data_IF_858876285142
#
_entry.id   IF_858876285142
#
_cell.length_a   1.000
_cell.length_b   1.000
_cell.length_c   1.000
_cell.angle_alpha   90.00
_cell.angle_beta   90.00
_cell.angle_gamma   90.00
#
_symmetry.space_group_name_H-M   'P 1'
#
loop_
_entity.id
_entity.type
_entity.pdbx_description
1 polymer ?
#
# COMPACT_ATOMS: atom_id res chain seq x y z
N UNK A 1 -7.82 7.76 -4.24
CA UNK A 1 -8.36 6.41 -4.86
C UNK A 1 -6.38 6.08 -4.42
N UNK A 2 -6.31 4.83 -3.49
CA UNK A 2 -5.20 4.56 -3.54
C UNK A 2 -4.20 3.51 -4.15
N UNK A 3 -2.84 4.29 -4.60
CA UNK A 3 -1.94 3.68 -5.46
C UNK A 3 -1.53 2.52 -4.87
N UNK A 4 -0.98 1.94 -5.34
CA UNK A 4 -1.13 0.10 -5.17
C UNK A 4 -0.26 -0.90 -5.66
N UNK A 5 0.90 -1.48 -5.78
CA UNK A 5 1.58 -2.50 -6.32
C UNK A 5 0.70 -4.05 -6.27
N UNK A 6 1.14 -4.98 -7.25
CA UNK A 6 0.18 -6.03 -7.40
C UNK A 6 0.41 -7.37 -6.38
N UNK A 7 1.49 -7.21 -5.33
CA UNK A 7 1.10 -8.12 -4.45
C UNK A 7 1.30 -9.48 -4.44
N UNK A 8 0.32 -10.47 -3.67
CA UNK A 8 0.33 -12.15 -4.01
C UNK A 8 -0.20 -12.22 -5.08
N UNK A 9 -0.36 -11.56 -5.68
CA UNK A 9 -1.39 -11.97 -6.99
C UNK A 9 -0.46 -11.90 -7.67
N UNK A 10 0.54 -11.41 -8.46
CA UNK A 10 2.02 -11.88 -9.36
C UNK A 10 2.82 -11.65 -8.90
N UNK A 11 3.23 -10.80 -8.04
CA UNK A 11 5.05 -10.34 -7.64
C UNK A 11 5.29 -11.62 -6.64
N UNK A 12 6.80 -12.38 -7.57
CA UNK A 12 7.56 -13.37 -6.35
C UNK A 12 8.13 -13.03 -4.79
N UNK A 13 8.38 -11.84 -5.18
CA UNK A 13 8.68 -11.11 -3.60
C UNK A 13 8.18 -10.12 -2.68
N UNK A 14 6.81 -11.00 -2.60
CA UNK A 14 5.71 -10.11 -1.74
C UNK A 14 6.20 -10.25 -0.82
N UNK A 15 6.08 -9.48 0.65
CA UNK A 15 6.11 -9.11 2.02
C UNK A 15 4.79 -9.61 2.39
N UNK A 16 3.55 -8.59 1.92
CA UNK A 16 2.34 -8.56 1.66
C UNK A 16 1.16 -8.54 0.93
N UNK A 17 0.28 -8.95 0.57
CA UNK A 17 -1.30 -8.65 -0.67
C UNK A 17 -0.55 -6.74 -0.38
N UNK A 18 -1.34 -6.51 -1.63
CA UNK A 18 -1.59 -5.19 -1.83
C UNK A 18 -2.99 -5.32 -2.33
N UNK A 19 -3.76 -5.91 -2.73
CA UNK A 19 -5.38 -5.53 -3.11
C UNK A 19 -6.53 -5.77 -2.01
N UNK A 20 -6.46 -6.50 -1.34
CA UNK A 20 -7.14 -6.97 0.08
C UNK A 20 -6.74 -5.63 1.36
N UNK A 21 -5.73 -4.70 1.13
CA UNK A 21 -5.41 -4.41 2.45
C UNK A 21 -5.70 -2.97 1.47
N UNK A 22 -5.52 -2.68 0.39
CA UNK A 22 -6.38 -1.29 -0.11
C UNK A 22 -7.46 -1.46 -0.26
N UNK A 23 -8.59 -2.58 -0.59
CA UNK A 23 -10.02 -2.86 -0.57
C UNK A 23 -10.51 -2.53 0.83
N UNK A 24 -9.85 -3.03 2.23
CA UNK A 24 -10.28 -2.98 3.15
C UNK A 24 -10.44 -1.27 3.69
N UNK A 25 -8.88 -0.49 3.46
CA UNK A 25 -8.28 0.56 3.53
C UNK A 25 -9.34 1.52 2.94
N UNK A 26 -10.02 1.30 1.35
CA UNK A 26 -11.16 2.41 0.80
C UNK A 26 -12.51 2.17 1.38
N UNK A 27 -12.78 0.77 1.87
CA UNK A 27 -14.18 0.69 2.67
C UNK A 27 -13.95 1.61 3.67
N UNK A 28 -13.03 1.50 4.30
CA UNK A 28 -13.04 2.30 5.54
C UNK A 28 -13.40 3.66 5.70
N UNK A 29 -12.19 4.40 4.14
CA UNK A 29 -12.52 5.51 4.30
C UNK A 29 -13.40 6.34 2.92
N UNK A 30 -14.33 5.12 2.68
CA UNK A 30 -15.04 5.51 1.75
C UNK A 30 -16.27 6.96 1.79
N UNK A 31 -15.97 7.48 2.91
CA UNK A 31 -16.95 8.81 3.25
C UNK A 31 -16.31 9.54 2.83
N UNK A 32 -14.92 9.39 3.14
CA UNK A 32 -14.35 10.51 3.01
C UNK A 32 -13.45 10.74 1.36
N UNK A 33 -13.77 9.85 0.91
CA UNK A 33 -13.42 9.93 -0.54
C UNK A 33 -14.82 10.78 -1.39
N UNK A 34 -15.72 10.35 -0.85
CA UNK A 34 -16.76 11.93 -1.77
C UNK A 34 -16.72 13.17 -1.08
N UNK A 35 -15.91 13.42 -0.22
CA UNK A 35 -16.14 14.47 0.74
C UNK A 35 -14.82 15.38 0.90
N UNK A 36 -15.04 16.94 0.89
CA UNK A 36 -13.80 17.61 1.83
C UNK A 36 -13.34 18.07 2.69
N UNK A 37 -14.02 17.31 3.82
CA UNK A 37 -13.29 17.59 5.26
C UNK A 37 -12.51 17.83 5.58
N UNK A 38 -11.01 17.35 4.83
CA UNK A 38 -9.82 17.40 5.11
C UNK A 38 -9.20 18.29 5.05
N UNK A 39 -8.37 18.99 5.65
CA UNK A 39 -7.38 20.22 5.15
C UNK A 39 -6.65 20.62 3.83
N UNK A 40 -6.54 19.14 3.85
CA UNK A 40 -6.22 18.70 2.13
C UNK A 40 -5.95 17.55 1.66
N UNK A 41 -5.98 17.34 0.43
CA UNK A 41 -5.97 15.62 -0.51
C UNK A 41 -5.03 15.23 -0.04
N UNK A 42 -5.18 13.63 1.10
CA UNK A 42 -4.66 12.95 1.55
C UNK A 42 -4.23 11.81 0.33
N UNK A 43 -3.13 11.78 -0.23
CA UNK A 43 -2.64 10.76 -0.97
C UNK A 43 -1.66 9.74 0.06
N UNK A 44 -2.50 8.44 -0.13
CA UNK A 44 -2.02 7.03 0.09
C UNK A 44 -1.58 6.34 -0.74
N UNK A 45 -0.64 5.40 -0.60
CA UNK A 45 0.03 4.26 -1.22
C UNK A 45 0.23 3.42 -0.57
N UNK A 46 0.24 1.84 -0.97
CA UNK A 46 0.92 0.56 -0.85
C UNK A 46 1.78 0.22 -1.80
N UNK A 47 2.73 -0.44 -0.88
CA UNK A 47 3.52 -0.81 -1.64
C UNK A 47 3.78 -2.59 -0.69
N UNK A 48 4.40 -3.72 -1.69
CA UNK A 48 3.50 -4.96 -1.30
C UNK A 48 5.77 -5.63 -0.48
N UNK A 49 6.21 -4.40 -1.29
CA UNK A 49 7.93 -4.84 -0.80
C UNK A 49 8.58 -3.56 -0.94
N UNK A 50 9.97 -3.95 -0.11
CA UNK A 50 10.96 -2.63 0.04
C UNK A 50 11.51 -1.79 -1.34
N UNK A 51 11.54 -2.46 -2.28
CA UNK A 51 11.89 -2.11 -3.94
C UNK A 51 10.89 -0.72 -4.31
N UNK A 52 9.87 0.19 -3.41
CA UNK A 52 8.84 0.73 -3.43
C UNK A 52 8.82 0.91 -4.51
N UNK A 53 8.21 0.33 -5.38
CA UNK A 53 7.65 0.22 -7.04
C UNK A 53 6.18 1.28 -6.75
N UNK A 54 6.20 2.81 -7.75
CA UNK A 54 5.32 3.56 -7.59
C UNK A 54 5.47 4.74 -6.55
N UNK A 55 4.36 5.31 -6.15
CA UNK A 55 4.79 6.34 -5.21
C UNK A 55 4.68 6.41 -4.15
N UNK A 56 4.99 5.34 -3.16
CA UNK A 56 5.00 5.35 -1.53
C UNK A 56 5.95 6.02 -1.01
N UNK A 57 7.02 6.31 -0.97
CA UNK A 57 8.35 7.09 -0.82
C UNK A 57 7.72 8.77 -0.61
N UNK A 58 6.52 8.96 -1.73
CA UNK A 58 6.01 10.43 -2.13
C UNK A 58 4.91 10.36 -2.00
N UNK A 59 3.92 9.77 -0.72
CA UNK A 59 2.99 9.45 -0.34
C UNK A 59 2.46 10.50 1.20
N UNK A 60 1.49 11.02 1.15
CA UNK A 60 1.08 11.48 2.83
C UNK A 60 1.58 10.45 4.04
N UNK A 61 0.59 9.18 3.26
CA UNK A 61 0.47 7.63 4.39
C UNK A 61 1.07 6.73 3.23
N UNK A 62 1.79 5.73 3.57
CA UNK A 62 2.69 4.84 3.03
C UNK A 62 2.75 3.85 3.76
N UNK A 63 2.14 2.50 3.46
CA UNK A 63 1.93 1.07 3.52
C UNK A 63 3.11 0.41 3.43
N UNK A 64 4.43 -0.13 4.23
CA UNK A 64 5.45 -0.97 3.49
C UNK A 64 5.01 -2.50 3.82
N UNK A 65 4.90 -3.63 2.67
CA UNK A 65 5.38 -4.77 3.54
C UNK A 65 6.94 -4.64 3.47
N UNK A 66 6.94 -5.09 4.90
CA UNK A 66 8.74 -5.64 5.43
C UNK A 66 8.93 -6.81 6.03
N UNK A 67 9.82 -7.75 5.32
CA UNK A 67 10.37 -9.37 5.79
C UNK A 67 11.28 -8.72 7.44
N UNK A 68 11.18 -9.69 8.33
CA UNK A 68 11.46 -8.84 9.75
C UNK A 68 12.44 -10.51 9.89
N UNK A 69 13.01 -11.08 8.47
CA UNK A 69 13.96 -12.30 8.90
C UNK A 69 14.95 -12.49 7.69
N UNK A 70 16.12 -12.36 8.17
CA UNK A 70 16.96 -13.11 6.98
C UNK A 70 16.85 -13.92 6.20
N UNK A 71 17.24 -13.75 4.25
CA UNK A 71 17.04 -14.61 3.63
C UNK A 71 17.58 -16.19 4.52
N UNK A 72 16.66 -17.14 3.41
CA UNK A 72 17.24 -18.25 3.90
C UNK A 72 18.28 -18.53 2.57
N UNK A 73 19.32 -19.51 2.70
CA UNK A 73 20.13 -19.94 2.07
C UNK A 73 19.86 -21.31 1.90
N UNK A 74 19.56 -21.50 0.17
CA UNK A 74 19.49 -22.65 -0.03
C UNK A 74 20.67 -23.64 0.20
#
# INVERSE_FOLDING_TARGET
NIVHTQGWVHCHTPATDASGPVKAGMDDLFEYFGSMTLPAQVRIALACWLNMWGALHASDIALLGVHRKPPMID
#
